data_IF_882551535588
#
_entry.id   IF_882551535588
#
_cell.length_a   1.000
_cell.length_b   1.000
_cell.length_c   1.000
_cell.angle_alpha   90.00
_cell.angle_beta   90.00
_cell.angle_gamma   90.00
#
_symmetry.space_group_name_H-M   'P 1'
#
loop_
_entity.id
_entity.type
_entity.pdbx_description
1 polymer ?
#
# COMPACT_ATOMS: atom_id res chain seq x y z
N UNK A 1 -36.65 4.75 4.73
CA UNK A 1 -36.61 3.87 5.75
C UNK A 1 -35.19 3.56 5.18
N UNK A 2 -34.76 3.84 3.73
CA UNK A 2 -33.42 3.91 3.47
C UNK A 2 -32.24 4.83 3.70
N UNK A 3 -33.25 6.25 3.60
CA UNK A 3 -31.95 7.35 3.95
C UNK A 3 -31.29 7.56 5.55
N UNK A 4 -31.76 7.25 6.73
CA UNK A 4 -31.44 7.19 7.79
C UNK A 4 -30.02 6.37 8.04
N UNK A 5 -29.28 5.25 7.44
CA UNK A 5 -27.89 4.70 7.76
C UNK A 5 -27.80 5.44 6.89
N UNK A 6 -27.58 6.15 5.78
CA UNK A 6 -26.69 6.68 4.69
C UNK A 6 -26.38 7.97 5.27
N UNK A 7 -27.55 8.76 6.12
CA UNK A 7 -27.24 9.72 7.16
C UNK A 7 -26.17 9.61 8.07
N UNK A 8 -26.44 8.21 8.69
CA UNK A 8 -25.22 7.41 9.82
C UNK A 8 -23.83 8.02 9.22
N UNK A 9 -23.78 7.33 7.84
CA UNK A 9 -22.46 7.25 7.06
C UNK A 9 -21.64 9.00 7.31
N UNK A 10 -22.30 10.02 7.10
CA UNK A 10 -21.87 11.02 6.93
C UNK A 10 -21.41 11.58 8.79
N UNK A 11 -22.49 11.00 9.57
CA UNK A 11 -22.00 11.31 10.64
C UNK A 11 -20.60 10.99 11.33
N UNK A 12 -19.98 11.24 12.72
CA UNK A 12 -18.83 10.88 13.13
C UNK A 12 -18.49 9.70 13.20
N UNK A 13 -19.37 8.76 13.56
CA UNK A 13 -19.02 7.28 13.25
C UNK A 13 -18.84 6.91 11.84
N UNK A 14 -19.20 7.31 11.18
CA UNK A 14 -19.34 7.10 9.28
C UNK A 14 -18.11 7.35 9.12
N UNK A 15 -17.40 8.34 8.92
CA UNK A 15 -16.31 9.68 9.06
C UNK A 15 -15.10 8.82 9.29
N UNK A 16 -15.19 7.78 10.82
CA UNK A 16 -13.85 7.31 11.19
C UNK A 16 -14.19 5.90 10.67
N UNK A 17 -14.90 5.26 10.21
CA UNK A 17 -15.21 3.84 9.50
C UNK A 17 -14.55 4.40 8.05
N UNK A 18 -14.80 5.10 7.07
CA UNK A 18 -14.67 5.58 5.89
C UNK A 18 -12.91 5.80 6.07
N UNK A 19 -12.69 6.58 7.27
CA UNK A 19 -11.05 6.82 7.25
C UNK A 19 -10.34 5.80 7.59
N UNK A 20 -10.70 4.54 8.41
CA UNK A 20 -9.93 3.25 8.65
C UNK A 20 -10.19 2.45 7.54
N UNK A 21 -10.66 2.17 6.82
CA UNK A 21 -11.36 0.91 5.36
C UNK A 21 -10.63 2.31 4.49
N UNK A 22 -10.32 3.16 4.17
CA UNK A 22 -10.03 3.57 2.67
C UNK A 22 -8.64 4.49 2.60
N UNK A 23 -8.30 4.92 4.30
CA UNK A 23 -6.72 5.52 4.19
C UNK A 23 -6.00 4.16 5.15
N UNK A 24 -6.40 4.03 6.24
CA UNK A 24 -5.22 3.33 7.27
C UNK A 24 -5.24 1.68 6.75
N UNK A 25 -6.00 1.27 6.05
CA UNK A 25 -6.15 -0.15 5.59
C UNK A 25 -4.76 0.00 4.22
N UNK A 26 -5.21 0.50 3.25
CA UNK A 26 -4.43 0.42 1.98
C UNK A 26 -3.11 1.17 2.22
N UNK A 27 -3.19 2.06 3.17
CA UNK A 27 -1.57 2.69 3.67
C UNK A 27 -0.64 1.67 4.52
N UNK A 28 -1.53 0.45 5.57
CA UNK A 28 -0.92 -0.37 6.11
C UNK A 28 0.28 -1.11 4.68
N UNK A 29 -1.43 -2.18 4.01
CA UNK A 29 -0.76 -2.54 2.67
C UNK A 29 0.67 -1.91 1.89
N UNK A 30 0.16 -0.86 1.90
CA UNK A 30 1.51 -0.22 0.82
C UNK A 30 2.66 -0.55 1.83
N UNK A 31 2.63 -0.07 3.10
CA UNK A 31 3.70 -0.03 3.57
C UNK A 31 4.66 -1.70 4.23
N UNK A 32 3.74 -2.58 4.41
CA UNK A 32 3.72 -3.71 4.27
C UNK A 32 4.37 -4.73 2.91
N UNK A 33 3.74 -3.94 1.69
CA UNK A 33 4.35 -4.69 0.48
C UNK A 33 5.66 -3.84 0.20
N UNK A 34 5.71 -2.31 0.38
CA UNK A 34 7.22 -2.37 0.14
C UNK A 34 8.29 -2.68 0.72
N UNK A 35 8.13 -2.81 2.26
CA UNK A 35 9.07 -3.60 3.26
C UNK A 35 8.96 -5.04 2.37
N UNK A 36 8.30 -5.76 1.81
CA UNK A 36 8.20 -6.99 1.21
C UNK A 36 8.84 -6.78 -0.08
N UNK A 37 9.33 -5.70 -1.09
CA UNK A 37 9.70 -5.58 -2.10
C UNK A 37 11.32 -5.41 -1.42
N UNK A 38 11.43 -4.73 -0.77
CA UNK A 38 12.97 -4.66 -0.09
C UNK A 38 13.59 -5.68 0.20
N UNK A 39 12.84 -6.30 1.33
CA UNK A 39 13.41 -7.85 1.61
C UNK A 39 13.63 -8.97 0.40
N UNK A 40 12.92 -9.36 -0.69
CA UNK A 40 12.71 -9.78 -1.36
C UNK A 40 13.81 -9.18 -2.54
N UNK A 41 14.10 -8.35 -2.51
CA UNK A 41 15.47 -7.23 -3.61
C UNK A 41 16.71 -8.26 -2.98
N UNK A 42 16.35 -7.77 -1.61
CA UNK A 42 17.77 -8.58 -1.16
C UNK A 42 17.95 -9.96 -0.95
N UNK A 43 16.94 -10.79 -0.92
CA UNK A 43 16.98 -12.20 -0.91
C UNK A 43 17.33 -12.45 -2.35
N UNK A 44 16.82 -11.81 -3.26
CA UNK A 44 17.67 -12.26 -4.50
C UNK A 44 19.37 -11.96 -4.88
N UNK A 45 19.82 -11.53 -4.08
CA UNK A 45 21.03 -11.36 -4.66
C UNK A 45 21.63 -9.66 -4.63
N UNK A 46 20.12 -8.69 -4.97
CA UNK A 46 20.13 -7.20 -5.72
C UNK A 46 21.01 -6.44 -4.20
N UNK A 47 21.77 -5.25 -4.86
CA UNK A 47 22.70 -4.54 -3.86
C UNK A 47 21.79 -3.82 -2.84
N UNK A 48 21.71 -3.25 -2.16
CA UNK A 48 21.21 -2.80 -1.06
C UNK A 48 20.95 -1.52 -2.00
N UNK A 49 21.62 -0.68 -2.53
CA UNK A 49 20.94 0.32 -2.82
C UNK A 49 19.65 0.24 -4.08
N UNK A 50 19.90 -0.86 -4.90
CA UNK A 50 18.53 -1.32 -5.61
C UNK A 50 17.42 -1.80 -4.81
N UNK A 51 17.75 -2.27 -3.60
CA UNK A 51 16.40 -2.72 -2.73
C UNK A 51 15.70 -1.40 -1.99
N UNK A 52 16.57 -0.66 -1.49
CA UNK A 52 16.20 1.15 -1.32
C UNK A 52 15.45 1.48 -2.08
N UNK A 53 15.99 1.90 -3.70
CA UNK A 53 15.26 2.14 -4.55
C UNK A 53 14.04 1.84 -4.63
N UNK A 54 13.78 -0.13 -4.66
CA UNK A 54 12.59 -0.18 -4.90
C UNK A 54 11.73 -0.38 -3.52
N UNK A 55 12.15 -0.40 -2.54
CA UNK A 55 11.10 0.58 -1.23
C UNK A 55 10.56 1.75 -1.56
N UNK A 56 11.57 2.72 -1.58
CA UNK A 56 11.33 3.62 -2.38
C UNK A 56 9.71 4.17 -3.37
N UNK A 57 10.62 3.69 -4.81
CA UNK A 57 9.36 3.11 -5.64
C UNK A 57 8.12 2.76 -5.37
N UNK A 58 8.25 1.79 -4.34
CA UNK A 58 6.83 0.95 -4.02
C UNK A 58 6.28 1.76 -2.92
N UNK A 59 6.41 2.28 -2.16
CA UNK A 59 6.15 3.18 -1.07
C UNK A 59 5.73 4.78 -1.71
N UNK A 60 5.69 5.13 -2.28
CA UNK A 60 5.66 6.69 -3.02
C UNK A 60 4.89 6.16 -4.64
N UNK A 61 4.83 5.26 -4.73
CA UNK A 61 3.75 4.58 -6.02
C UNK A 61 3.49 3.32 -5.69
N UNK A 62 2.31 3.40 -5.11
CA UNK A 62 1.80 1.65 -4.40
C UNK A 62 1.83 1.08 -5.71
N UNK A 63 1.01 1.29 -6.60
CA UNK A 63 0.04 0.31 -7.49
C UNK A 63 1.37 0.23 -8.77
N UNK A 64 2.07 1.59 -9.20
CA UNK A 64 3.30 1.50 -10.45
C UNK A 64 4.15 1.07 -9.91
N UNK A 65 4.72 1.49 -8.93
CA UNK A 65 5.86 0.99 -8.48
C UNK A 65 5.99 -0.44 -8.45
N UNK A 66 4.98 -1.19 -7.44
CA UNK A 66 4.91 -2.37 -7.01
C UNK A 66 4.71 -3.33 -8.69
N UNK A 67 3.70 -2.68 -9.30
CA UNK A 67 3.95 -3.65 -11.19
C UNK A 67 5.13 -3.65 -11.71
N UNK A 68 6.28 -2.12 -11.27
CA UNK A 68 7.43 -2.06 -11.76
C UNK A 68 7.99 -3.14 -11.15
N UNK A 69 7.92 -3.28 -10.10
CA UNK A 69 9.13 -4.47 -9.07
C UNK A 69 9.21 -5.24 -9.44
N UNK A 70 7.21 -6.21 -9.72
CA UNK A 70 6.79 -7.71 -10.08
C UNK A 70 7.14 -7.59 -11.31
N UNK A 71 7.39 -6.91 -12.27
CA UNK A 71 7.76 -7.23 -13.67
C UNK A 71 9.31 -7.13 -13.44
N UNK A 72 10.05 -6.29 -12.97
CA UNK A 72 11.84 -6.65 -12.73
C UNK A 72 12.28 -8.07 -12.32
N UNK A 73 11.35 -8.51 -11.22
CA UNK A 73 11.54 -9.39 -10.07
C UNK A 73 11.62 -10.77 -10.87
N UNK A 74 10.77 -11.16 -12.07
CA UNK A 74 10.21 -12.08 -12.79
C UNK A 74 11.66 -12.18 -14.36
N UNK A 75 12.56 -11.17 -14.36
CA UNK A 75 13.57 -11.65 -15.18
C UNK A 75 14.91 -11.48 -14.40
#
# INVERSE_FOLDING_TARGET
>A
MLIEPLLGLFGFGGMLLILFFFILIPFILNLLTSIWAYRDAIRRGNSKEYAIGMLLLTLFFPIIGLIIYLLIRND
#
